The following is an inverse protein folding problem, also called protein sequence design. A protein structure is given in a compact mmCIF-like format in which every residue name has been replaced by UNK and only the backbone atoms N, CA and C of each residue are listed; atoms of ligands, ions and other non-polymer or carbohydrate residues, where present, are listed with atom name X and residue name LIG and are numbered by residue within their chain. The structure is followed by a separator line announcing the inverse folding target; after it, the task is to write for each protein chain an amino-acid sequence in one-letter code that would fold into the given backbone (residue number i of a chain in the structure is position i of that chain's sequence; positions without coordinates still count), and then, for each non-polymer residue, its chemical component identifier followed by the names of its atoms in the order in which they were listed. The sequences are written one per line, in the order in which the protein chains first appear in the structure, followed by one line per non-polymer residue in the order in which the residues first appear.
data_IF_028531413144
#
_entry.id   IF_028531413144
#
_cell.length_a   1.000
_cell.length_b   1.000
_cell.length_c   1.000
_cell.angle_alpha   90.00
_cell.angle_beta   90.00
_cell.angle_gamma   90.00
#
_symmetry.space_group_name_H-M   'P 1'
#
loop_
_entity.id
_entity.type
_entity.pdbx_description
1 polymer ?
#
# COMPACT_ATOMS: atom_id res chain seq x y z
N UNK A 1 -27.68 6.48 0.26
CA UNK A 1 -26.86 6.61 -1.45
C UNK A 1 -25.35 6.87 -0.69
N UNK A 2 -24.57 5.22 -1.33
CA UNK A 2 -23.31 5.30 -0.97
C UNK A 2 -22.71 5.23 -2.18
N UNK A 3 -22.13 6.29 -2.06
CA UNK A 3 -20.97 7.22 -2.91
C UNK A 3 -19.58 6.01 -2.93
N UNK A 4 -19.63 5.24 -3.89
CA UNK A 4 -18.03 4.50 -3.89
C UNK A 4 -17.32 5.36 -4.58
N UNK A 5 -16.39 6.05 -4.15
CA UNK A 5 -15.52 6.94 -4.56
C UNK A 5 -14.60 6.29 -5.30
N UNK A 6 -14.36 6.01 -6.58
CA UNK A 6 -13.22 5.13 -7.69
C UNK A 6 -12.09 5.89 -7.30
N UNK A 7 -11.15 5.11 -6.88
CA UNK A 7 -9.56 5.51 -6.16
C UNK A 7 -9.01 4.50 -5.14
N UNK A 8 -7.83 4.55 -4.88
CA UNK A 8 -7.29 3.77 -4.16
C UNK A 8 -7.26 4.81 -2.64
N UNK A 9 -8.00 4.29 -1.90
CA UNK A 9 -8.47 4.31 -0.58
C UNK A 9 -7.42 4.83 0.32
N UNK A 10 -7.22 5.82 1.17
CA UNK A 10 -6.30 6.30 2.26
C UNK A 10 -6.77 5.75 2.89
N UNK A 11 -6.83 4.69 4.11
CA UNK A 11 -7.59 4.61 5.34
C UNK A 11 -7.42 5.73 6.01
N UNK A 12 -8.32 6.25 6.69
CA UNK A 12 -8.57 8.02 7.68
C UNK A 12 -7.79 7.95 8.74
N UNK A 13 -7.24 6.43 8.93
CA UNK A 13 -6.44 6.27 10.29
C UNK A 13 -4.71 6.46 9.50
N UNK A 14 -4.53 6.49 8.89
CA UNK A 14 -2.78 6.04 8.41
C UNK A 14 -1.99 7.46 8.33
N UNK A 15 -1.03 7.44 8.74
CA UNK A 15 -0.02 8.55 8.32
C UNK A 15 0.35 8.98 6.93
N UNK A 16 0.50 10.44 7.14
CA UNK A 16 0.60 11.44 5.59
C UNK A 16 2.26 10.36 5.05
N UNK A 17 1.76 10.29 3.61
CA UNK A 17 3.51 9.95 3.09
C UNK A 17 4.71 10.74 3.71
N UNK A 18 5.90 10.03 3.75
CA UNK A 18 7.09 10.99 4.36
C UNK A 18 7.16 11.39 5.76
N UNK A 19 5.74 11.14 6.29
CA UNK A 19 6.14 11.83 7.82
C UNK A 19 6.54 10.06 8.83
N UNK A 20 6.93 10.24 10.06
CA UNK A 20 7.05 8.81 10.53
C UNK A 20 5.68 8.50 11.23
N UNK A 21 5.88 6.66 10.49
CA UNK A 21 4.39 5.90 10.29
C UNK A 21 4.41 5.12 9.10
N UNK A 22 3.01 4.30 9.21
CA UNK A 22 2.93 3.97 7.82
C UNK A 22 1.67 4.65 7.31
N UNK A 23 2.14 5.21 5.80
CA UNK A 23 0.79 4.86 4.81
C UNK A 23 0.61 3.52 4.43
N UNK A 24 -0.69 3.24 4.58
CA UNK A 24 -1.57 2.44 3.75
C UNK A 24 -2.37 2.70 3.10
N UNK A 25 -2.40 2.13 1.58
CA UNK A 25 -2.93 1.69 0.62
C UNK A 25 -4.06 0.97 -0.02
N UNK A 26 -4.82 1.01 -0.14
CA UNK A 26 -5.85 -0.02 -0.32
C UNK A 26 -6.79 0.25 -1.42
N UNK A 27 -6.44 -0.64 -2.83
CA UNK A 27 -7.28 -0.97 -4.07
C UNK A 27 -7.25 -2.17 -4.57
N UNK A 28 -8.54 -1.99 -5.55
CA UNK A 28 -8.72 -3.15 -5.84
C UNK A 28 -7.61 -4.16 -7.14
N UNK A 29 -7.77 -5.25 -6.96
CA UNK A 29 -6.94 -6.45 -7.50
C UNK A 29 -6.59 -6.04 -8.56
N UNK A 30 -8.01 -6.19 -9.38
CA UNK A 30 -8.48 -6.56 -10.80
C UNK A 30 -8.26 -5.17 -11.63
N UNK A 31 -8.14 -3.93 -10.81
CA UNK A 31 -8.18 -3.23 -11.79
C UNK A 31 -6.70 -1.69 -11.22
N UNK A 32 -6.53 -1.72 -9.97
CA UNK A 32 -5.00 -0.79 -9.41
C UNK A 32 -4.43 -1.43 -9.19
N UNK A 33 -4.51 -2.35 -8.45
CA UNK A 33 -3.06 -3.39 -7.88
C UNK A 33 -2.86 -4.78 -8.82
N UNK A 34 -3.18 -5.10 -9.75
CA UNK A 34 -2.84 -6.19 -10.51
C UNK A 34 -1.12 -6.17 -10.70
N UNK A 35 -0.99 -5.07 -10.55
CA UNK A 35 0.62 -5.14 -10.75
C UNK A 35 1.60 -5.71 -9.69
N UNK A 36 0.40 -5.82 -8.66
CA UNK A 36 1.35 -6.45 -7.62
C UNK A 36 2.02 -7.67 -7.21
N UNK A 37 1.26 -8.89 -8.18
CA UNK A 37 1.17 -9.59 -8.61
C UNK A 37 2.61 -10.01 -8.94
N UNK A 38 2.97 -9.07 -9.30
CA UNK A 38 4.55 -9.40 -10.24
C UNK A 38 5.60 -8.35 -9.71
N UNK A 39 5.29 -8.07 -8.18
CA UNK A 39 6.38 -7.12 -7.35
C UNK A 39 7.24 -8.45 -6.02
N UNK A 40 8.21 -8.29 -6.51
CA UNK A 40 9.81 -8.49 -5.60
C UNK A 40 10.54 -7.75 -4.93
N UNK A 41 10.72 -8.71 -3.85
CA UNK A 41 11.99 -7.63 -2.81
C UNK A 41 12.87 -7.23 -3.70
N UNK A 42 12.92 -5.38 -3.21
CA UNK A 42 14.31 -5.18 -3.79
C UNK A 42 13.60 -4.01 -5.07
N UNK A 43 12.26 -4.29 -5.40
CA UNK A 43 11.90 -3.46 -6.13
C UNK A 43 11.13 -1.91 -5.14
N UNK A 44 11.11 -0.65 -6.95
CA UNK A 44 11.04 0.47 -6.25
C UNK A 44 9.39 1.14 -6.72
N UNK A 45 8.75 1.81 -5.75
CA UNK A 45 7.59 2.90 -5.75
C UNK A 45 7.80 4.20 -5.64
N UNK A 46 7.46 4.84 -6.51
CA UNK A 46 7.25 6.49 -6.83
C UNK A 46 5.85 6.83 -6.28
N UNK A 47 5.96 7.43 -5.04
CA UNK A 47 4.36 7.88 -4.48
C UNK A 47 4.57 9.40 -4.64
N UNK A 48 3.42 10.09 -5.58
CA UNK A 48 3.59 11.33 -6.07
C UNK A 48 2.30 11.99 -4.64
N UNK A 49 2.40 12.94 -3.60
CA UNK A 49 1.25 13.39 -3.14
C UNK A 49 1.13 14.44 -3.22
N UNK A 50 -0.05 15.03 -3.43
CA UNK A 50 -1.09 16.10 -3.67
C UNK A 50 -0.80 17.03 -2.23
N UNK A 51 -0.05 16.76 -1.14
CA UNK A 51 0.13 17.40 -0.06
C UNK A 51 0.97 17.80 0.11
N UNK A 52 2.55 17.60 -0.37
CA UNK A 52 3.99 17.48 -0.34
C UNK A 52 4.82 17.48 -2.16
N UNK A 53 4.94 18.97 -2.70
CA UNK A 53 5.94 18.37 -3.50
C UNK A 53 6.96 18.06 -3.07
N UNK A 54 7.25 16.81 -3.65
CA UNK A 54 8.59 15.60 -3.51
C UNK A 54 7.81 14.28 -4.11
N UNK A 55 8.83 13.77 -4.91
CA UNK A 55 8.58 12.23 -5.12
C UNK A 55 9.28 11.22 -4.19
N UNK A 56 8.34 11.00 -3.56
CA UNK A 56 8.82 9.59 -2.50
C UNK A 56 9.35 8.73 -3.26
N UNK A 57 10.13 8.24 -2.79
CA UNK A 57 10.89 6.77 -3.37
C UNK A 57 10.82 5.86 -2.22
N UNK A 58 10.25 4.75 -2.31
CA UNK A 58 10.34 3.41 -1.33
C UNK A 58 10.67 2.14 -1.93
N UNK A 59 11.19 1.40 -1.48
CA UNK A 59 11.84 0.42 -1.99
C UNK A 59 11.32 -1.02 -0.84
N UNK A 60 10.78 -2.36 -1.91
CA UNK A 60 9.90 -3.14 -1.22
C UNK A 60 11.04 -3.74 -0.44
N UNK A 61 10.19 -4.19 0.82
CA UNK A 61 10.90 -4.74 1.92
C UNK A 61 10.37 -5.76 2.36
N UNK A 62 9.66 -6.38 2.79
CA UNK A 62 8.29 -7.30 2.46
C UNK A 62 7.22 -7.71 1.90
N UNK A 63 6.40 -8.85 1.71
CA UNK A 63 5.87 -9.06 1.06
C UNK A 63 5.22 -10.49 1.96
N UNK A 64 3.80 -10.45 2.35
CA UNK A 64 3.02 -11.36 2.60
C UNK A 64 1.52 -11.31 2.28
N UNK A 65 1.38 -12.82 2.19
CA UNK A 65 0.13 -12.75 2.78
C UNK A 65 -1.01 -13.25 3.80
N UNK A 66 -1.82 -12.11 4.30
CA UNK A 66 -2.38 -12.40 5.55
C UNK A 66 -4.36 -12.74 5.29
N UNK A 67 -4.42 -13.27 6.85
CA UNK A 67 -5.90 -13.72 6.86
C UNK A 67 -6.28 -12.45 7.41
N UNK A 68 -7.39 -11.59 6.66
CA UNK A 68 -8.00 -10.45 7.24
C UNK A 68 -8.97 -10.48 8.30
N UNK A 69 -9.14 -12.02 8.83
CA UNK A 69 -10.57 -12.06 10.05
C UNK A 69 -9.86 -12.21 10.88
N UNK A 70 -8.76 -12.92 11.28
CA UNK A 70 -7.22 -13.39 12.16
C UNK A 70 -6.69 -12.21 12.39
N UNK A 71 -5.89 -11.08 11.62
CA UNK A 71 -4.76 -10.38 12.03
C UNK A 71 -5.26 -9.18 11.30
N UNK A 72 -4.75 -8.32 12.12
CA UNK A 72 -4.95 -6.87 11.41
C UNK A 72 -3.25 -6.07 11.23
N UNK A 73 -3.65 -5.69 10.11
CA UNK A 73 -2.63 -4.49 9.31
C UNK A 73 -1.60 -3.84 10.23
N UNK A 74 -1.21 -3.80 11.35
CA UNK A 74 -0.16 -2.81 11.88
C UNK A 74 0.47 -1.75 10.80
N UNK A 75 0.05 -0.61 11.32
CA UNK A 75 0.27 0.32 11.21
C UNK A 75 1.52 1.43 11.93
N UNK A 76 1.91 0.87 13.14
CA UNK A 76 2.86 1.23 14.12
C UNK A 76 4.04 1.50 13.31
N UNK A 77 4.59 2.42 12.45
CA UNK A 77 6.19 2.18 11.87
C UNK A 77 7.01 3.10 13.06
N UNK A 78 8.19 2.93 13.40
CA UNK A 78 9.10 4.04 13.47
C UNK A 78 9.70 4.91 12.02
N UNK A 79 9.45 4.19 10.93
CA UNK A 79 9.86 4.44 9.89
C UNK A 79 8.90 5.01 9.22
N UNK A 80 9.08 5.76 8.03
CA UNK A 80 8.19 6.08 6.83
C UNK A 80 8.39 5.02 6.29
N UNK A 81 7.15 4.11 5.94
CA UNK A 81 6.36 2.98 5.61
C UNK A 81 5.54 3.34 4.89
N UNK A 82 5.47 1.83 3.47
CA UNK A 82 4.30 1.93 2.82
C UNK A 82 3.94 0.78 2.66
N UNK A 83 2.14 0.47 3.08
CA UNK A 83 2.01 -0.92 2.50
C UNK A 83 1.09 -0.68 1.76
N UNK A 84 1.06 -1.63 0.57
CA UNK A 84 -0.12 -1.65 -0.64
C UNK A 84 -0.66 -2.93 -0.19
N UNK A 85 -2.18 -3.18 -0.28
CA UNK A 85 -2.77 -3.91 0.31
C UNK A 85 -3.95 -4.38 -1.06
N UNK A 86 -4.12 -5.65 -1.41
CA UNK A 86 -5.27 -6.27 -2.13
C UNK A 86 -5.79 -7.25 -1.48
N UNK A 87 -6.85 -7.67 -2.55
CA UNK A 87 -7.64 -9.14 -1.93
C UNK A 87 -6.57 -10.61 -2.84
N UNK A 88 -6.60 -11.04 -2.02
CA UNK A 88 -5.71 -12.44 -2.64
C UNK A 88 -6.76 -13.94 -2.85
N UNK A 89 -6.20 -14.49 -3.51
CA UNK A 89 -5.64 -14.62 -5.00
C UNK A 89 -6.07 -14.46 -6.17
N UNK A 90 -4.45 -13.35 -6.60
CA UNK A 90 -4.93 -12.53 -8.18
C UNK A 90 -5.66 -12.94 -9.26
N UNK A 91 -5.64 -14.37 -9.33
CA UNK A 91 -6.42 -14.77 -10.88
C UNK A 91 -7.78 -15.36 -10.06
N UNK A 92 -8.12 -14.87 -8.88
CA UNK A 92 -9.31 -16.05 -8.13
C UNK A 92 -10.87 -15.45 -8.95
N UNK A 93 -11.39 -16.27 -9.72
CA UNK A 93 -12.98 -15.91 -9.54
C UNK A 93 -14.09 -15.82 -8.39
N UNK A 94 -13.60 -16.06 -7.52
CA UNK A 94 -14.16 -15.75 -6.48
C UNK A 94 -13.39 -14.30 -5.80
N UNK A 95 -14.55 -13.27 -5.82
CA UNK A 95 -13.85 -11.74 -4.92
C UNK A 95 -14.70 -12.35 -3.85
N UNK A 96 -13.92 -12.11 -2.28
CA UNK A 96 -14.07 -11.57 -0.97
C UNK A 96 -13.64 -13.21 -0.41
N UNK A 97 -12.57 -13.51 -0.27
CA UNK A 97 -12.00 -14.13 0.23
C UNK A 97 -11.40 -13.10 1.44
N UNK A 98 -10.95 -13.58 2.48
CA UNK A 98 -10.54 -12.91 3.60
C UNK A 98 -8.89 -12.73 3.51
N UNK A 99 -8.78 -13.63 2.75
CA UNK A 99 -6.88 -13.27 2.44
C UNK A 99 -6.47 -11.59 1.35
N UNK A 100 -5.46 -11.45 2.21
CA UNK A 100 -5.14 -10.27 1.77
C UNK A 100 -3.33 -10.38 1.50
N UNK A 101 -3.41 -9.86 0.08
CA UNK A 101 -1.68 -9.69 0.00
C UNK A 101 -1.37 -8.43 0.21
N UNK A 102 -0.19 -8.40 0.62
CA UNK A 102 0.42 -7.33 1.37
C UNK A 102 1.89 -6.63 1.22
N UNK A 103 2.29 -5.78 0.23
CA UNK A 103 3.63 -5.66 -0.02
C UNK A 103 3.94 -4.55 0.99
N UNK A 104 5.06 -4.28 1.33
CA UNK A 104 5.26 -3.17 2.72
C UNK A 104 6.83 -2.82 2.21
N UNK A 105 6.84 -1.28 1.80
CA UNK A 105 8.50 -0.85 1.32
C UNK A 105 8.56 0.49 2.27
N UNK A 106 10.03 0.35 2.53
CA UNK A 106 10.53 1.17 3.43
C UNK A 106 11.06 2.50 2.70
N UNK A 107 11.11 3.94 3.07
CA UNK A 107 11.08 5.22 2.52
C UNK A 107 12.98 5.45 2.17
N UNK A 108 13.22 5.39 0.86
CA UNK A 108 14.87 4.94 0.79
C UNK A 108 14.92 6.47 0.23
N UNK A 109 14.69 7.26 -0.16
CA UNK A 109 14.97 9.05 -1.03
C UNK A 109 13.55 9.53 -0.63
N UNK A 110 13.92 10.86 0.06
CA UNK A 110 12.90 12.19 -0.07
C UNK A 110 13.51 12.88 -0.80
N UNK A 111 13.00 13.42 -2.15
CA UNK A 111 13.49 14.44 -3.33
C UNK A 111 12.57 15.59 -2.79
N UNK A 112 13.04 16.59 -1.73
CA UNK A 112 12.77 17.91 -1.59
C UNK A 112 13.88 18.69 -2.59
N UNK A 113 12.70 18.42 -3.82
CA UNK A 113 13.27 19.99 -4.57
C UNK A 113 12.93 21.04 -3.92
N UNK A 114 13.85 22.09 -3.98
CA UNK A 114 14.32 23.31 -3.19
C UNK A 114 13.27 24.38 -3.87
#
# INVERSE_FOLDING_TARGET
GNVLAFGPGRNIESHHPGARGTTLISAHRDTHFDFLEYVALGDKFELDSIYSSGNYQYQVSNIKIIDADKEDISIDSNQAELKLVTCYPFNSPIANGPLRYVVTANLITKDNNS
#
